data_IF_438774076937
#
_entry.id   IF_438774076937
#
_cell.length_a   1.000
_cell.length_b   1.000
_cell.length_c   1.000
_cell.angle_alpha   90.00
_cell.angle_beta   90.00
_cell.angle_gamma   90.00
#
_symmetry.space_group_name_H-M   'P 1'
#
loop_
_entity.id
_entity.type
_entity.pdbx_description
1 polymer ?
#
# COMPACT_ATOMS: atom_id res chain seq x y z
N UNK A 1 2.06 19.89 -1.85
CA UNK A 1 2.92 19.78 -0.95
C UNK A 1 2.75 20.41 0.19
N UNK A 2 3.10 21.74 0.86
CA UNK A 2 3.22 22.24 2.00
C UNK A 2 1.36 22.67 2.29
N UNK A 3 0.60 23.11 1.86
CA UNK A 3 -0.72 23.32 1.77
C UNK A 3 -1.61 22.13 2.06
N UNK A 4 -0.93 20.84 1.93
CA UNK A 4 -1.80 19.67 2.55
C UNK A 4 -1.20 19.26 3.84
N UNK A 5 -0.02 19.35 3.56
CA UNK A 5 0.72 19.32 5.18
C UNK A 5 -0.03 20.03 6.50
N UNK A 6 -0.16 22.08 5.76
CA UNK A 6 -0.85 22.74 6.83
C UNK A 6 -2.32 21.69 6.97
N UNK A 7 -3.00 21.56 6.27
CA UNK A 7 -4.00 21.12 6.34
C UNK A 7 -4.27 19.94 7.53
N UNK A 8 -3.64 18.79 6.89
CA UNK A 8 -3.02 17.62 7.95
C UNK A 8 -2.84 18.25 9.75
N UNK A 9 -2.03 19.22 9.95
CA UNK A 9 -1.87 20.01 11.04
C UNK A 9 -3.27 20.41 11.36
N UNK A 10 -4.24 20.66 10.95
CA UNK A 10 -5.44 21.33 11.05
C UNK A 10 -6.92 20.00 11.49
N UNK A 11 -6.22 18.86 10.95
CA UNK A 11 -6.91 17.55 10.98
C UNK A 11 -7.92 17.60 12.38
N UNK A 12 -9.28 16.81 12.17
CA UNK A 12 -10.17 17.47 13.43
C UNK A 12 -10.03 15.46 14.22
N UNK A 13 -9.06 14.72 13.61
CA UNK A 13 -9.11 13.43 13.91
C UNK A 13 -7.53 12.89 13.36
N UNK A 14 -7.14 11.67 13.72
CA UNK A 14 -5.96 11.06 13.55
C UNK A 14 -6.23 10.13 11.99
N UNK A 15 -7.61 9.59 11.74
CA UNK A 15 -8.09 9.04 10.33
C UNK A 15 -8.11 10.44 8.98
N UNK A 16 -8.21 11.54 9.65
CA UNK A 16 -8.34 12.97 8.93
C UNK A 16 -6.62 13.56 8.55
N UNK A 17 -6.57 13.54 9.93
CA UNK A 17 -4.63 13.53 9.42
C UNK A 17 -3.71 12.34 8.66
N UNK A 18 -4.34 11.97 9.20
CA UNK A 18 -3.47 10.21 8.14
C UNK A 18 -3.72 10.41 6.83
N UNK A 19 -5.14 10.78 6.41
CA UNK A 19 -5.45 11.23 5.23
C UNK A 19 -4.69 12.12 4.34
N UNK A 20 -5.07 13.50 5.10
CA UNK A 20 -3.96 14.13 4.07
C UNK A 20 -2.41 14.35 4.25
N UNK A 21 -1.78 13.00 5.34
CA UNK A 21 -0.59 13.40 5.33
C UNK A 21 -0.32 12.78 3.76
N UNK A 22 -0.87 11.17 3.36
CA UNK A 22 -1.18 10.53 2.79
C UNK A 22 -0.86 11.26 1.20
N UNK A 23 -1.73 12.35 0.99
CA UNK A 23 -1.72 13.06 -0.04
C UNK A 23 -0.26 14.14 -0.16
N UNK A 24 0.08 14.07 1.05
CA UNK A 24 2.04 15.11 1.19
C UNK A 24 3.06 14.04 0.45
N UNK A 25 2.68 12.50 1.13
CA UNK A 25 3.32 11.39 0.37
C UNK A 25 3.48 11.08 -1.04
N UNK A 26 2.21 11.32 -1.24
CA UNK A 26 1.74 11.13 -2.92
C UNK A 26 2.40 12.49 -3.74
N UNK A 27 2.44 13.82 -3.23
CA UNK A 27 3.01 14.67 -3.71
C UNK A 27 4.84 15.06 -3.89
N UNK A 28 5.01 14.24 -2.55
CA UNK A 28 6.47 14.54 -2.33
C UNK A 28 7.22 13.46 -3.20
N UNK A 29 6.35 12.04 -3.33
CA UNK A 29 7.18 11.46 -4.39
C UNK A 29 6.84 11.91 -6.04
N UNK A 30 5.94 12.17 -6.42
CA UNK A 30 5.89 13.33 -7.33
C UNK A 30 6.57 14.11 -7.60
N UNK A 31 7.09 14.98 -6.37
CA UNK A 31 8.45 15.83 -6.26
C UNK A 31 9.25 15.60 -6.96
N UNK A 32 9.97 14.45 -6.29
CA UNK A 32 10.87 13.43 -6.41
C UNK A 32 10.63 13.14 -8.13
N UNK A 33 10.14 12.30 -8.63
CA UNK A 33 9.91 11.98 -9.96
C UNK A 33 10.11 13.18 -11.51
N UNK A 34 9.84 14.54 -10.66
CA UNK A 34 9.89 15.42 -11.54
C UNK A 34 11.45 16.66 -11.70
N UNK A 35 11.94 16.12 -10.32
CA UNK A 35 13.05 16.71 -10.17
C UNK A 35 14.09 15.84 -11.09
N UNK A 36 14.17 13.96 -11.05
CA UNK A 36 14.76 13.24 -11.96
C UNK A 36 14.56 13.48 -13.15
N UNK A 37 13.36 13.57 -13.64
CA UNK A 37 13.57 13.94 -15.33
C UNK A 37 13.65 15.13 -15.54
N UNK A 38 13.75 16.17 -14.54
CA UNK A 38 14.49 16.91 -15.09
C UNK A 38 15.84 17.58 -15.72
N UNK A 39 17.15 16.52 -14.92
CA UNK A 39 18.04 16.22 -14.78
C UNK A 39 18.24 15.37 -15.67
N UNK A 40 17.61 14.44 -16.09
CA UNK A 40 17.46 13.11 -17.05
C UNK A 40 17.39 13.77 -18.12
N UNK A 41 16.42 14.40 -18.82
CA UNK A 41 16.10 15.03 -20.22
C UNK A 41 17.24 16.15 -20.22
N UNK A 42 18.16 16.71 -19.26
CA UNK A 42 19.26 17.54 -19.05
C UNK A 42 18.74 19.28 -19.31
N UNK A 43 17.17 19.10 -18.63
CA UNK A 43 17.14 20.79 -19.29
C UNK A 43 17.95 20.94 -17.96
N UNK A 44 17.94 20.73 -16.68
CA UNK A 44 18.84 21.19 -15.69
C UNK A 44 20.08 20.43 -14.64
N UNK A 45 20.68 21.09 -15.16
CA UNK A 45 22.20 20.03 -14.17
C UNK A 45 21.60 19.84 -13.35
N UNK A 46 22.23 17.58 -12.65
CA UNK A 46 21.92 17.29 -11.95
C UNK A 46 22.23 18.12 -10.07
N UNK A 47 23.44 18.62 -10.54
CA UNK A 47 24.03 19.49 -9.22
C UNK A 47 23.47 20.40 -8.91
N UNK A 48 22.60 21.04 -9.43
CA UNK A 48 21.41 22.26 -8.97
C UNK A 48 20.23 21.11 -8.13
N UNK A 49 19.94 20.38 -8.51
CA UNK A 49 19.02 19.29 -8.00
C UNK A 49 18.65 18.75 -6.73
N UNK A 50 20.34 18.81 -6.58
CA UNK A 50 21.19 17.85 -5.32
C UNK A 50 20.27 18.08 -3.84
N UNK A 51 19.92 19.04 -3.62
CA UNK A 51 19.62 19.76 -2.21
C UNK A 51 18.18 19.64 -2.40
N UNK A 52 17.57 19.87 -3.56
CA UNK A 52 15.79 19.85 -3.56
C UNK A 52 15.55 18.10 -3.57
N UNK A 53 16.01 17.34 -4.11
CA UNK A 53 15.92 15.88 -4.02
C UNK A 53 15.95 15.69 -2.96
N UNK A 54 17.14 16.03 -2.16
CA UNK A 54 17.52 15.50 -0.28
C UNK A 54 16.42 16.14 0.34
N UNK A 55 15.91 17.36 -0.16
CA UNK A 55 15.27 18.13 1.10
C UNK A 55 13.84 17.17 0.69
N UNK A 56 13.43 16.70 -0.42
CA UNK A 56 12.78 16.01 -0.57
C UNK A 56 12.04 14.89 -0.25
N UNK A 57 13.44 13.75 -0.14
CA UNK A 57 13.62 12.81 0.54
C UNK A 57 13.46 12.66 2.18
N UNK A 58 13.89 13.86 2.86
CA UNK A 58 13.54 14.31 4.32
C UNK A 58 12.01 14.26 4.20
N UNK A 59 11.56 15.14 3.38
CA UNK A 59 10.04 14.57 3.66
C UNK A 59 9.02 14.15 3.49
N UNK A 60 9.63 13.38 2.66
CA UNK A 60 8.93 11.80 2.19
C UNK A 60 8.60 11.12 3.35
N UNK A 61 10.41 10.53 4.22
CA UNK A 61 10.81 10.18 5.10
C UNK A 61 10.49 10.69 6.54
N UNK A 62 10.01 11.91 6.72
CA UNK A 62 9.11 12.10 7.80
C UNK A 62 7.66 12.25 7.84
N UNK A 63 7.10 12.22 6.48
CA UNK A 63 5.65 11.82 6.19
C UNK A 63 5.71 10.33 7.08
N UNK A 64 6.28 9.56 5.91
CA UNK A 64 5.73 7.91 6.39
C UNK A 64 5.82 8.01 7.71
N UNK A 65 6.89 8.53 8.41
CA UNK A 65 7.03 8.05 9.93
C UNK A 65 5.85 8.85 10.62
N UNK A 66 5.47 9.50 10.48
CA UNK A 66 4.31 9.96 10.88
C UNK A 66 2.98 9.51 10.78
N UNK A 67 2.88 9.19 9.72
CA UNK A 67 2.06 7.98 9.17
C UNK A 67 1.79 6.85 9.60
N UNK A 68 3.06 6.14 10.10
CA UNK A 68 3.23 5.08 10.92
C UNK A 68 3.15 5.14 12.67
N UNK A 69 3.22 6.20 13.15
CA UNK A 69 3.09 6.44 14.21
C UNK A 69 2.01 6.49 15.11
N UNK A 70 1.48 7.78 13.61
CA UNK A 70 -0.49 7.64 14.13
C UNK A 70 -1.06 6.56 13.89
N UNK A 71 -1.00 5.56 12.54
CA UNK A 71 -1.69 4.73 12.64
C UNK A 71 -1.10 3.80 14.08
N UNK A 72 -0.16 3.45 13.99
CA UNK A 72 0.37 2.78 15.74
C UNK A 72 -0.63 2.86 17.27
N UNK A 73 -0.48 4.63 17.13
CA UNK A 73 -1.55 4.89 18.27
C UNK A 73 -3.39 4.52 17.87
N UNK A 74 -3.28 4.03 16.52
CA UNK A 74 -4.72 4.10 16.29
C UNK A 74 -5.30 2.77 17.15
N UNK A 75 -4.14 1.81 16.54
CA UNK A 75 -4.31 0.33 16.90
C UNK A 75 -4.36 0.39 18.60
N UNK A 76 -4.12 1.17 19.17
CA UNK A 76 -3.52 0.75 20.38
C UNK A 76 -4.67 1.57 21.07
N UNK A 77 -5.71 2.54 20.70
CA UNK A 77 -6.67 3.05 21.47
C UNK A 77 -8.10 2.36 21.15
N UNK A 78 -7.94 1.35 20.43
CA UNK A 78 -8.66 0.69 19.57
C UNK A 78 -8.79 -0.28 20.70
N UNK A 79 -9.96 -0.63 21.91
CA UNK A 79 -10.31 -1.10 22.59
C UNK A 79 -10.35 -3.03 21.84
N UNK A 80 -9.78 -3.98 22.26
CA UNK A 80 -10.14 -5.25 21.32
C UNK A 80 -11.38 -5.66 21.68
N UNK A 81 -12.25 -5.25 20.61
CA UNK A 81 -13.75 -5.73 21.12
C UNK A 81 -13.17 -7.35 20.68
N UNK A 82 -12.98 -8.17 21.57
CA UNK A 82 -12.68 -9.42 21.23
C UNK A 82 -14.75 -9.69 21.41
N UNK A 83 -15.15 -9.77 20.15
CA UNK A 83 -16.37 -9.98 19.58
C UNK A 83 -15.63 -11.74 18.94
N UNK A 84 -15.84 -12.63 19.86
CA UNK A 84 -15.39 -13.98 19.75
C UNK A 84 -16.77 -14.43 18.62
N UNK A 85 -16.78 -13.68 17.57
CA UNK A 85 -17.54 -14.32 16.10
C UNK A 85 -16.94 -15.51 16.30
N UNK A 86 -17.28 -16.78 17.12
CA UNK A 86 -17.19 -17.84 16.55
C UNK A 86 -17.53 -17.93 15.08
N UNK A 87 -16.74 -17.70 14.07
CA UNK A 87 -17.03 -17.85 12.56
C UNK A 87 -17.92 -19.19 12.32
N UNK A 88 -19.01 -19.50 12.06
CA UNK A 88 -19.08 -20.84 11.71
C UNK A 88 -18.20 -21.68 10.59
N UNK A 89 -17.47 -22.63 11.32
CA UNK A 89 -16.51 -22.88 10.24
C UNK A 89 -17.47 -23.29 8.67
N UNK A 90 -18.12 -22.73 8.00
CA UNK A 90 -18.21 -23.34 6.81
C UNK A 90 -17.35 -24.33 6.49
N UNK A 91 -18.04 -26.00 6.69
CA UNK A 91 -17.17 -26.73 6.29
C UNK A 91 -18.07 -26.88 4.79
N UNK A 92 -16.98 -25.91 3.89
CA UNK A 92 -17.23 -25.76 2.52
C UNK A 92 -16.56 -26.96 2.10
N UNK A 93 -16.72 -28.32 1.98
CA UNK A 93 -15.48 -29.07 0.80
C UNK A 93 -14.81 -28.32 0.04
N UNK A 94 -13.79 -28.52 -0.32
CA UNK A 94 -13.22 -27.48 -1.10
C UNK A 94 -14.02 -28.39 -2.53
N UNK A 95 -14.39 -27.78 -3.63
CA UNK A 95 -15.04 -28.64 -4.32
C UNK A 95 -13.81 -29.31 -5.28
N UNK A 96 -12.46 -28.21 -5.11
CA UNK A 96 -11.48 -28.75 -5.99
C UNK A 96 -11.30 -30.54 -5.93
N UNK A 97 -11.42 -30.73 -5.31
CA UNK A 97 -10.74 -32.05 -4.56
C UNK A 97 -11.63 -33.03 -5.04
N UNK A 98 -12.84 -32.83 -5.68
CA UNK A 98 -13.41 -33.90 -6.53
C UNK A 98 -13.68 -34.07 -8.16
N UNK A 99 -12.57 -32.73 -8.95
CA UNK A 99 -12.57 -32.40 -9.86
C UNK A 99 -11.33 -33.15 -10.39
N UNK A 100 -10.68 -33.19 -9.49
CA UNK A 100 -9.31 -34.23 -9.74
C UNK A 100 -9.66 -36.07 -9.80
N UNK A 101 -10.64 -35.87 -9.48
CA UNK A 101 -11.25 -37.93 -9.61
C UNK A 101 -11.64 -38.53 -10.53
N UNK A 102 -11.85 -36.94 -11.68
CA UNK A 102 -12.76 -37.41 -12.94
C UNK A 102 -11.86 -36.97 -14.22
N UNK A 103 -10.75 -37.10 -13.68
CA UNK A 103 -9.53 -37.00 -15.01
C UNK A 103 -9.01 -38.18 -15.15
N UNK A 104 -8.92 -39.11 -13.93
CA UNK A 104 -7.86 -40.18 -13.73
C UNK A 104 -8.79 -41.33 -14.96
N UNK A 105 -10.41 -41.59 -14.97
CA UNK A 105 -11.48 -41.84 -15.74
C UNK A 105 -11.03 -41.67 -17.74
N UNK A 106 -10.56 -40.85 -17.59
CA UNK A 106 -10.51 -40.21 -19.30
C UNK A 106 -9.13 -40.70 -19.68
N UNK A 107 -7.98 -40.99 -19.83
CA UNK A 107 -6.97 -41.33 -19.68
C UNK A 107 -7.11 -42.95 -20.59
N UNK A 108 -7.64 -43.85 -20.06
CA UNK A 108 -7.42 -45.33 -20.56
C UNK A 108 -7.92 -45.59 -21.70
N UNK A 109 -9.18 -45.07 -22.03
CA UNK A 109 -10.00 -45.71 -23.11
C UNK A 109 -9.17 -45.09 -24.57
N UNK A 110 -7.86 -44.40 -24.65
CA UNK A 110 -7.72 -44.27 -25.95
C UNK A 110 -6.51 -45.22 -26.54
N UNK A 111 -6.51 -46.21 -26.13
CA UNK A 111 -5.27 -47.04 -26.13
C UNK A 111 -5.45 -48.13 -26.71
N UNK A 112 -7.04 -48.67 -26.47
CA UNK A 112 -7.37 -50.04 -26.59
C UNK A 112 -7.82 -50.65 -28.23
N UNK A 113 -7.38 -49.69 -28.98
CA UNK A 113 -7.74 -49.91 -30.38
C UNK A 113 -6.08 -50.07 -31.42
N UNK A 114 -5.76 -50.49 -31.38
CA UNK A 114 -4.62 -50.62 -32.64
C UNK A 114 -4.87 -52.20 -33.07
#
# INVERSE_FOLDING_TARGET
MGANYRAACRGTSAADVIAKLGIVEEEADETAYWLELLAECGLVASARLADLLAETDEILAMTVASIKTLRSRQRATSPATHTHVVRPQSKIANPKSKIGLTREGAGDDAVADV
#
